data_IF_346673973642
#
_entry.id   IF_346673973642
#
_cell.length_a   1.000
_cell.length_b   1.000
_cell.length_c   1.000
_cell.angle_alpha   90.00
_cell.angle_beta   90.00
_cell.angle_gamma   90.00
#
_symmetry.space_group_name_H-M   'P 1'
#
loop_
_entity.id
_entity.type
_entity.pdbx_description
1 polymer ?
#
# COMPACT_ATOMS: atom_id res chain seq x y z
N UNK A 1 16.58 -7.51 22.13
CA UNK A 1 14.92 -7.13 22.49
C UNK A 1 14.45 -6.96 21.35
N UNK A 2 13.77 -7.51 20.67
CA UNK A 2 12.38 -7.34 19.41
C UNK A 2 11.00 -6.69 19.96
N UNK A 3 10.81 -5.36 19.36
CA UNK A 3 9.26 -4.74 20.23
C UNK A 3 8.19 -5.54 18.84
N UNK A 4 7.25 -5.86 19.24
CA UNK A 4 5.78 -5.62 18.52
C UNK A 4 5.08 -4.47 18.46
N UNK A 5 5.38 -4.12 17.17
CA UNK A 5 4.22 -2.74 17.16
C UNK A 5 2.61 -3.00 18.17
N UNK A 6 2.84 -2.01 18.65
CA UNK A 6 1.60 -1.64 19.50
C UNK A 6 -0.03 -1.74 18.90
N UNK A 7 0.13 -1.56 16.97
CA UNK A 7 -1.02 -1.38 16.79
C UNK A 7 -1.90 -2.59 16.09
N UNK A 8 -3.09 -2.92 16.87
CA UNK A 8 -4.29 -4.25 16.87
C UNK A 8 -4.45 -4.57 15.30
N UNK A 9 -3.79 -6.09 15.24
CA UNK A 9 -4.31 -6.38 13.33
C UNK A 9 -5.59 -6.75 12.90
N UNK A 10 -5.94 -6.20 11.99
CA UNK A 10 -5.76 -5.49 11.11
C UNK A 10 -5.51 -4.09 11.45
N UNK A 11 -4.60 -3.73 11.12
CA UNK A 11 -4.27 -1.90 10.95
C UNK A 11 -4.53 -1.28 9.90
N UNK A 12 -5.26 -0.31 9.59
CA UNK A 12 -5.11 0.58 8.00
C UNK A 12 -3.76 1.69 8.64
N UNK A 13 -3.14 1.51 7.24
CA UNK A 13 -1.57 2.56 7.29
C UNK A 13 -1.46 3.60 6.38
N UNK A 14 -1.87 3.40 5.59
CA UNK A 14 -1.75 4.35 4.02
C UNK A 14 -2.97 4.12 3.38
N UNK A 15 -3.43 5.76 2.78
CA UNK A 15 -4.92 5.54 2.17
C UNK A 15 -4.07 5.91 0.73
N UNK A 16 -4.39 5.52 -0.51
CA UNK A 16 -4.19 5.41 -1.63
C UNK A 16 -5.42 6.26 -2.37
N UNK A 17 -5.01 7.06 -3.21
CA UNK A 17 -6.22 7.77 -3.77
C UNK A 17 -5.68 8.48 -5.83
N UNK A 18 -6.26 7.75 -6.08
CA UNK A 18 -6.54 8.26 -7.76
C UNK A 18 -7.42 9.27 -8.05
N UNK A 19 -6.67 10.53 -8.85
CA UNK A 19 -7.20 11.36 -9.54
C UNK A 19 -7.82 10.52 -11.30
N UNK A 20 -8.58 10.76 -11.33
CA UNK A 20 -9.81 10.40 -12.13
C UNK A 20 -9.68 11.83 -13.55
N UNK A 21 -8.65 11.69 -14.38
CA UNK A 21 -8.67 12.88 -15.13
C UNK A 21 -9.78 12.16 -16.59
N UNK A 22 -9.79 11.41 -17.04
CA UNK A 22 -10.73 10.79 -18.59
C UNK A 22 -12.25 10.22 -17.40
N UNK A 23 -13.31 9.91 -18.00
CA UNK A 23 -14.24 8.75 -18.16
C UNK A 23 -13.59 7.32 -18.43
N UNK A 24 -14.57 6.63 -17.62
CA UNK A 24 -14.09 5.20 -17.36
C UNK A 24 -12.54 4.70 -17.32
N UNK A 25 -11.88 5.19 -16.75
CA UNK A 25 -10.49 4.62 -16.30
C UNK A 25 -10.78 3.99 -15.29
N UNK A 26 -9.95 2.76 -15.46
CA UNK A 26 -9.78 1.50 -14.15
C UNK A 26 -8.42 1.50 -14.08
N UNK A 27 -8.57 1.44 -12.61
CA UNK A 27 -6.90 1.50 -11.36
C UNK A 27 -7.51 0.17 -10.57
N UNK A 28 -6.31 -0.28 -10.90
CA UNK A 28 -6.05 -1.36 -10.19
C UNK A 28 -4.33 -1.21 -9.09
N UNK A 29 -4.68 -1.45 -7.89
CA UNK A 29 -3.81 -1.07 -7.07
C UNK A 29 -2.86 -2.09 -6.62
N UNK A 30 -1.86 -2.18 -6.59
CA UNK A 30 -0.58 -3.48 -5.92
C UNK A 30 0.48 -3.35 -5.62
N UNK A 31 0.67 -4.38 -4.69
CA UNK A 31 2.17 -3.98 -3.76
C UNK A 31 3.23 -4.86 -4.80
N UNK A 32 4.06 -3.94 -5.15
CA UNK A 32 5.06 -4.39 -6.20
C UNK A 32 6.33 -5.44 -5.71
N UNK A 33 6.69 -4.65 -4.63
CA UNK A 33 8.00 -5.15 -3.77
C UNK A 33 8.16 -4.99 -2.26
N UNK A 34 8.63 -6.02 -1.38
CA UNK A 34 9.34 -5.45 -0.03
C UNK A 34 7.74 -5.56 0.62
N UNK A 35 6.89 -6.59 0.47
CA UNK A 35 6.01 -7.67 1.11
C UNK A 35 6.53 -9.20 1.41
N UNK A 36 7.46 -9.47 1.39
CA UNK A 36 8.11 -11.02 1.29
C UNK A 36 7.49 -11.88 2.27
N UNK A 37 7.73 -10.89 3.71
CA UNK A 37 6.98 -11.69 4.67
C UNK A 37 5.34 -11.77 4.81
N UNK A 38 4.63 -11.00 4.20
CA UNK A 38 3.38 -11.26 4.00
C UNK A 38 2.32 -10.54 4.84
N UNK A 39 3.21 -9.34 5.35
CA UNK A 39 3.01 -8.48 6.47
C UNK A 39 1.76 -7.60 6.20
N UNK A 40 1.86 -7.30 4.34
CA UNK A 40 1.17 -6.32 4.23
C UNK A 40 -0.32 -6.76 2.98
N UNK A 41 -1.13 -5.92 2.97
CA UNK A 41 -1.71 -6.47 1.66
C UNK A 41 -2.92 -4.74 1.25
N UNK A 42 -3.14 -4.69 0.38
CA UNK A 42 -4.25 -3.41 -0.19
C UNK A 42 -5.98 -4.25 -0.49
N UNK A 43 -6.70 -3.15 0.54
CA UNK A 43 -7.90 -3.83 0.47
C UNK A 43 -8.42 -2.55 -0.78
N UNK A 44 -8.75 -2.97 -1.67
CA UNK A 44 -9.45 -1.91 -2.53
C UNK A 44 -11.21 -1.32 -1.98
N UNK A 45 -11.15 -0.23 -1.90
CA UNK A 45 -12.25 0.44 -1.46
C UNK A 45 -13.05 1.06 -2.27
N UNK A 46 -12.37 1.55 -4.01
CA UNK A 46 -13.49 1.60 -4.78
C UNK A 46 -12.08 1.78 -6.16
N UNK A 47 -12.41 2.30 -7.34
CA UNK A 47 -11.74 2.50 -8.62
C UNK A 47 -10.90 3.41 -8.25
N UNK A 48 -11.06 4.46 -6.82
CA UNK A 48 -10.30 5.34 -6.84
C UNK A 48 -9.10 5.18 -5.72
N UNK A 49 -9.56 4.27 -4.87
CA UNK A 49 -8.98 4.62 -3.49
C UNK A 49 -8.94 2.64 -3.06
N UNK A 50 -7.80 2.81 -2.54
CA UNK A 50 -7.45 1.39 -1.36
C UNK A 50 -6.79 1.42 -0.63
N UNK A 51 -6.46 0.88 0.49
CA UNK A 51 -5.97 0.70 1.60
C UNK A 51 -4.79 -0.04 1.51
N UNK A 52 -3.53 0.55 2.22
CA UNK A 52 -2.69 -0.31 3.07
C UNK A 52 -3.06 -0.57 4.06
N UNK A 53 -3.06 -2.28 4.39
CA UNK A 53 -3.68 -3.07 6.00
C UNK A 53 -2.24 -3.50 6.14
N UNK A 54 -2.05 -3.72 7.63
CA UNK A 54 -0.85 -4.46 8.19
C UNK A 54 -1.78 -5.78 8.61
N UNK A 55 -1.82 -6.99 7.78
CA UNK A 55 -2.42 -8.11 8.51
C UNK A 55 -1.76 -8.66 9.41
N UNK A 56 -0.22 -8.41 9.75
CA UNK A 56 0.11 -9.09 11.36
C UNK A 56 1.38 -7.75 11.71
N UNK A 57 1.68 -8.04 12.82
CA UNK A 57 2.48 -7.07 13.55
C UNK A 57 3.91 -6.79 12.96
N UNK A 58 4.28 -5.62 12.91
CA UNK A 58 5.81 -5.33 12.87
C UNK A 58 6.99 -5.89 13.92
N UNK A 59 7.89 -6.03 14.16
CA UNK A 59 8.99 -6.63 15.08
C UNK A 59 9.92 -5.55 14.40
N UNK A 60 10.46 -4.69 15.45
CA UNK A 60 11.43 -3.39 15.40
C UNK A 60 12.29 -4.06 16.00
N UNK A 61 13.32 -3.18 16.29
CA UNK A 61 13.34 -2.28 15.58
C UNK A 61 14.03 -2.32 13.84
N UNK A 62 13.40 -1.93 13.03
CA UNK A 62 13.08 -2.37 11.46
C UNK A 62 12.77 -1.15 10.25
N UNK A 63 12.65 -0.74 9.06
CA UNK A 63 12.62 -0.51 8.39
C UNK A 63 11.88 -1.11 7.26
N UNK A 64 10.66 -1.01 7.33
CA UNK A 64 9.83 -2.15 6.04
C UNK A 64 9.89 -0.82 4.71
N UNK A 65 10.05 -1.00 4.20
CA UNK A 65 9.94 -0.29 2.35
C UNK A 65 9.15 -1.24 1.61
N UNK A 66 8.46 -0.91 1.10
CA UNK A 66 6.85 -1.29 0.24
C UNK A 66 7.29 -0.24 -1.28
N UNK A 67 7.07 -0.83 -2.23
CA UNK A 67 6.70 -0.01 -3.38
C UNK A 67 5.23 -0.96 -3.98
N UNK A 68 4.76 0.26 -4.36
CA UNK A 68 3.01 0.75 -4.35
C UNK A 68 3.08 0.38 -5.78
N UNK A 69 2.24 0.01 -6.35
CA UNK A 69 2.03 0.54 -8.14
C UNK A 69 0.26 0.64 -8.35
N UNK A 70 0.26 1.91 -8.89
CA UNK A 70 -1.51 1.83 -9.35
C UNK A 70 -1.13 1.86 -10.82
N UNK A 71 -1.76 0.78 -11.62
CA UNK A 71 -1.94 0.81 -13.24
C UNK A 71 -3.51 0.92 -13.76
N UNK A 72 -3.49 2.58 -14.21
CA UNK A 72 -4.32 2.99 -14.69
C UNK A 72 -4.70 2.72 -16.01
N UNK A 73 -6.05 2.14 -16.61
CA UNK A 73 -6.03 1.62 -18.08
C UNK A 73 -7.40 2.89 -18.15
N UNK A 74 -7.49 3.24 -19.88
CA UNK A 74 -8.34 3.25 -20.29
C UNK A 74 -8.69 2.64 -22.12
N UNK A 75 -9.55 1.80 -22.16
CA UNK A 75 -9.64 0.80 -23.33
C UNK A 75 -10.40 1.48 -24.60
N UNK A 76 -11.05 2.87 -24.27
CA UNK A 76 -11.98 3.19 -25.55
C UNK A 76 -10.17 4.79 -26.02
N UNK A 77 -9.94 4.68 -25.03
CA UNK A 77 -8.61 5.39 -25.59
C UNK A 77 -7.03 4.78 -26.19
N UNK A 78 -6.88 3.78 -25.72
CA UNK A 78 -5.99 2.69 -25.41
C UNK A 78 -4.95 3.05 -24.75
N UNK A 79 -5.33 3.94 -24.05
CA UNK A 79 -4.13 4.72 -22.89
C UNK A 79 -4.03 3.40 -21.41
N UNK A 80 -3.14 3.20 -21.28
CA UNK A 80 -2.23 2.78 -20.27
C UNK A 80 -0.85 3.66 -19.51
N UNK A 81 -0.78 3.57 -18.15
CA UNK A 81 -0.17 4.35 -17.79
C UNK A 81 0.65 3.31 -16.14
N UNK A 82 1.23 3.54 -15.08
CA UNK A 82 1.61 3.24 -14.22
C UNK A 82 2.47 4.36 -13.33
N UNK A 83 1.85 4.38 -12.01
CA UNK A 83 2.39 5.75 -11.34
C UNK A 83 3.21 4.30 -9.83
N UNK A 84 4.15 4.65 -9.31
CA UNK A 84 4.96 4.16 -8.51
C UNK A 84 5.38 5.01 -7.39
N UNK A 85 4.82 4.31 -6.16
CA UNK A 85 5.26 4.83 -4.85
C UNK A 85 6.03 4.15 -3.90
N UNK A 86 7.19 4.38 -3.03
CA UNK A 86 7.62 3.95 -2.42
C UNK A 86 7.22 4.45 -1.22
N UNK A 87 7.09 3.56 -0.19
CA UNK A 87 6.50 3.81 1.30
C UNK A 87 7.63 2.94 2.40
N UNK A 88 7.83 4.01 3.06
CA UNK A 88 9.27 3.75 3.94
C UNK A 88 8.32 3.51 5.48
N UNK A 89 8.05 2.52 6.11
CA UNK A 89 7.53 2.46 7.51
C UNK A 89 8.45 2.08 8.43
N UNK A 90 8.43 2.84 9.59
CA UNK A 90 9.64 2.54 10.67
C UNK A 90 8.90 2.54 11.40
N UNK A 91 9.36 1.05 12.15
CA UNK A 91 9.15 0.78 13.70
C UNK A 91 10.11 0.80 14.51
N UNK A 92 9.82 1.90 15.69
CA UNK A 92 10.99 2.48 16.60
C UNK A 92 11.13 1.47 17.57
N UNK A 93 12.54 1.51 18.34
CA UNK A 93 12.58 0.72 19.23
C UNK A 93 12.49 0.86 20.59
N UNK A 94 11.26 1.96 20.59
CA UNK A 94 10.11 1.73 22.01
C UNK A 94 8.91 2.04 21.61
N UNK A 95 8.20 1.76 22.39
CA UNK A 95 6.80 2.05 22.61
C UNK A 95 6.21 3.29 22.76
N UNK A 96 5.30 4.03 21.84
CA UNK A 96 4.77 5.31 22.26
C UNK A 96 3.38 5.15 22.54
#
# INVERSE_FOLDING_TARGET
MSITSERSVPADIFRIQATSVFPNMHNTFRIKAGNEDGQFFLRRSSNISAMLVMARPLIGPREHILDLEMVTQNSALSYRSSSLLRLTIIVGPYTF
#
